data_IF_881587688145
#
_entry.id   IF_881587688145
#
_cell.length_a   1.000
_cell.length_b   1.000
_cell.length_c   1.000
_cell.angle_alpha   90.00
_cell.angle_beta   90.00
_cell.angle_gamma   90.00
#
_symmetry.space_group_name_H-M   'P 1'
#
loop_
_entity.id
_entity.type
_entity.pdbx_description
1 polymer ?
#
# COMPACT_ATOMS: atom_id res chain seq x y z
N UNK A 1 2.44 18.00 -8.15
CA UNK A 1 3.00 18.88 -7.31
C UNK A 1 3.42 18.33 -6.13
N UNK A 2 4.38 18.72 -5.00
CA UNK A 2 4.42 18.51 -3.83
C UNK A 2 3.48 17.09 -3.01
N UNK A 3 2.56 18.28 -3.06
CA UNK A 3 1.41 17.24 -2.38
C UNK A 3 0.61 16.23 -2.99
N UNK A 4 0.87 15.74 -4.47
CA UNK A 4 1.35 14.53 -4.75
C UNK A 4 1.89 13.64 -4.47
N UNK A 5 3.02 13.71 -4.26
CA UNK A 5 4.59 13.15 -4.15
C UNK A 5 4.12 12.81 -2.59
N UNK A 6 3.59 13.56 -1.62
CA UNK A 6 3.40 13.26 -0.13
C UNK A 6 2.36 12.14 -0.13
N UNK A 7 1.05 12.58 -1.02
CA UNK A 7 -0.06 11.27 -1.07
C UNK A 7 0.59 9.92 -1.23
N UNK A 8 1.54 9.85 -2.28
CA UNK A 8 1.67 8.55 -2.63
C UNK A 8 2.62 8.27 -1.65
N UNK A 9 3.63 8.77 -1.31
CA UNK A 9 4.48 7.93 0.03
C UNK A 9 3.56 7.62 1.27
N UNK A 10 2.44 8.29 1.98
CA UNK A 10 1.86 8.13 2.49
C UNK A 10 0.94 7.08 2.37
N UNK A 11 0.59 6.89 1.10
CA UNK A 11 -0.07 5.69 0.67
C UNK A 11 0.60 4.77 0.83
N UNK A 12 1.78 4.39 0.03
CA UNK A 12 2.78 3.71 0.21
C UNK A 12 3.07 2.92 1.57
N UNK A 13 3.58 3.81 2.17
CA UNK A 13 3.80 3.42 4.12
C UNK A 13 2.58 2.33 4.62
N UNK A 14 1.43 3.08 4.43
CA UNK A 14 0.17 2.54 4.68
C UNK A 14 0.09 1.12 4.48
N UNK A 15 0.15 0.74 3.33
CA UNK A 15 0.11 -0.40 2.64
C UNK A 15 1.28 -1.37 2.78
N UNK A 16 2.41 -0.80 3.00
CA UNK A 16 3.96 -1.62 3.66
C UNK A 16 3.47 -2.12 5.20
N UNK A 17 2.52 -1.21 5.65
CA UNK A 17 3.09 -1.08 7.49
C UNK A 17 1.24 -2.72 7.31
N UNK A 18 0.25 -2.48 6.51
CA UNK A 18 -0.85 -3.57 6.88
C UNK A 18 -0.52 -5.05 5.97
N UNK A 19 0.25 -4.98 4.91
CA UNK A 19 1.05 -6.04 4.61
C UNK A 19 2.07 -7.09 5.48
N UNK A 20 2.55 -6.53 6.61
CA UNK A 20 3.08 -7.21 8.00
C UNK A 20 1.88 -7.89 8.51
N UNK A 21 0.46 -7.38 8.25
CA UNK A 21 -0.30 -8.22 9.39
C UNK A 21 -1.74 -8.83 8.36
N UNK A 22 -1.69 -8.49 7.01
CA UNK A 22 -2.70 -8.96 6.28
C UNK A 22 -2.12 -9.50 4.94
N UNK A 23 -2.59 -10.97 4.60
CA UNK A 23 -1.80 -11.56 3.53
C UNK A 23 -2.89 -11.25 2.59
N UNK A 24 -4.19 -10.55 3.01
CA UNK A 24 -5.36 -10.31 1.41
C UNK A 24 -5.37 -8.69 0.75
N UNK A 25 -5.10 -8.62 -0.04
CA UNK A 25 -5.48 -7.53 -0.52
C UNK A 25 -6.40 -6.53 -0.69
N UNK A 26 -7.84 -7.66 -0.36
CA UNK A 26 -9.17 -7.24 -0.45
C UNK A 26 -9.43 -6.14 1.36
N UNK A 27 -8.75 -6.67 2.42
CA UNK A 27 -8.49 -6.20 3.49
C UNK A 27 -7.64 -4.77 3.60
N UNK A 28 -6.71 -4.89 2.92
CA UNK A 28 -6.04 -3.77 2.85
C UNK A 28 -6.75 -2.30 2.06
N UNK A 29 -7.20 -2.79 1.27
CA UNK A 29 -8.01 -1.92 0.15
C UNK A 29 -9.04 -1.22 1.03
N UNK A 30 -9.63 -2.05 1.72
CA UNK A 30 -10.96 -1.43 1.77
C UNK A 30 -10.01 -0.58 2.97
N UNK A 31 -8.85 -0.92 3.93
CA UNK A 31 -8.78 0.07 5.18
C UNK A 31 -8.20 1.48 4.58
N UNK A 32 -7.32 1.41 3.66
CA UNK A 32 -6.36 2.36 3.04
C UNK A 32 -7.28 3.17 2.13
N UNK A 33 -9.09 2.93 1.76
CA UNK A 33 -9.54 3.10 0.51
C UNK A 33 -8.91 3.10 -0.66
N UNK A 34 -8.21 2.34 -1.28
CA UNK A 34 -7.18 2.36 -2.35
C UNK A 34 -7.94 1.23 -3.33
N UNK A 35 -7.69 1.11 -4.56
CA UNK A 35 -8.01 0.60 -5.57
C UNK A 35 -7.49 -0.83 -4.99
N UNK A 36 -7.90 -1.94 -5.41
CA UNK A 36 -7.04 -3.20 -4.87
C UNK A 36 -5.75 -3.09 -6.14
N UNK A 37 -5.85 -2.24 -7.74
CA UNK A 37 -5.00 -2.80 -8.17
C UNK A 37 -3.65 -1.64 -7.90
N UNK A 38 -4.31 -0.51 -6.94
CA UNK A 38 -3.06 0.33 -6.61
C UNK A 38 -2.36 -0.18 -5.32
N UNK A 39 -2.92 -0.98 -4.47
CA UNK A 39 -2.59 -1.97 -3.29
C UNK A 39 -1.40 -3.06 -3.80
N UNK A 40 -1.84 -3.58 -5.05
CA UNK A 40 -1.13 -4.47 -5.66
C UNK A 40 0.51 -3.84 -6.03
N UNK A 41 0.39 -2.85 -6.79
CA UNK A 41 1.74 -2.29 -7.28
C UNK A 41 2.25 -1.77 -6.25
N UNK A 42 2.03 -1.39 -5.05
CA UNK A 42 2.37 -1.11 -4.03
C UNK A 42 3.14 -2.25 -3.31
N UNK A 43 2.71 -3.83 -3.19
CA UNK A 43 2.69 -4.63 -2.70
C UNK A 43 4.29 -5.67 -3.72
N UNK A 44 3.79 -5.40 -5.24
CA UNK A 44 4.81 -5.46 -5.62
C UNK A 44 6.29 -5.07 -5.48
N UNK A 45 6.42 -3.44 -5.18
CA UNK A 45 7.52 -2.90 -4.78
C UNK A 45 8.23 -2.98 -3.28
N UNK A 46 8.00 -4.40 -2.69
CA UNK A 46 8.22 -3.96 -0.99
C UNK A 46 9.40 -5.12 -1.18
N UNK A 47 10.33 -4.82 -0.86
CA UNK A 47 11.11 -6.08 -0.47
C UNK A 47 10.74 -7.15 -0.29
N UNK A 48 11.02 -8.68 -0.85
CA UNK A 48 11.15 -9.84 -0.54
C UNK A 48 11.45 -10.95 0.50
N UNK A 49 12.60 -9.81 1.09
CA UNK A 49 13.13 -10.44 2.15
C UNK A 49 12.47 -9.90 4.04
N UNK A 50 11.77 -9.33 4.17
CA UNK A 50 10.93 -9.04 5.30
C UNK A 50 10.30 -9.65 5.87
#
# INVERSE_FOLDING_TARGET
>A
SKDAVERYIHDFEAVRLLSKKFDDLNTISLVTRLSKSVVSQYIDLLPVDL
#
